data_IF_607407414338
#
_entry.id   IF_607407414338
#
_cell.length_a   1.000
_cell.length_b   1.000
_cell.length_c   1.000
_cell.angle_alpha   90.00
_cell.angle_beta   90.00
_cell.angle_gamma   90.00
#
_symmetry.space_group_name_H-M   'P 1'
#
loop_
_entity.id
_entity.type
_entity.pdbx_description
1 polymer ?
#
# COMPACT_ATOMS: atom_id res chain seq x y z
N UNK A 1 -2.65 -20.23 -10.32
CA UNK A 1 -2.51 -18.74 -10.49
C UNK A 1 -4.00 -18.25 -9.91
N UNK A 2 -4.38 -17.14 -9.25
CA UNK A 2 -5.67 -16.53 -8.58
C UNK A 2 -6.36 -16.36 -10.41
N UNK A 3 -7.65 -16.53 -10.44
CA UNK A 3 -8.15 -15.93 -11.67
C UNK A 3 -8.31 -14.61 -11.19
N UNK A 4 -8.10 -13.64 -10.29
CA UNK A 4 -8.56 -12.84 -9.73
C UNK A 4 -7.10 -11.69 -9.80
N UNK A 5 -7.13 -10.06 -9.65
CA UNK A 5 -6.27 -9.54 -9.26
C UNK A 5 -5.35 -9.41 -8.20
N UNK A 6 -4.26 -9.58 -8.40
CA UNK A 6 -3.87 -9.34 -6.75
C UNK A 6 -2.68 -8.16 -6.90
N UNK A 7 -2.36 -7.28 -5.30
CA UNK A 7 -1.57 -5.86 -5.98
C UNK A 7 -0.65 -6.39 -4.76
N UNK A 8 0.29 -5.22 -5.38
CA UNK A 8 0.76 -4.28 -4.19
C UNK A 8 0.74 -3.09 -4.59
N UNK A 9 1.58 -2.15 -3.44
CA UNK A 9 1.16 -0.43 -3.39
C UNK A 9 1.60 0.19 -5.10
N UNK A 10 3.02 -0.95 -5.95
CA UNK A 10 3.42 -0.63 -6.66
C UNK A 10 3.46 -1.74 -8.28
N UNK A 11 1.93 -2.36 -7.92
CA UNK A 11 1.71 -3.37 -8.93
C UNK A 11 0.54 -4.42 -8.74
N UNK A 12 0.20 -5.03 -9.74
CA UNK A 12 -0.87 -5.75 -10.04
C UNK A 12 -0.27 -6.99 -10.47
N UNK A 13 -1.17 -7.84 -10.95
CA UNK A 13 -0.74 -9.39 -11.22
C UNK A 13 -1.67 -9.85 -11.55
N UNK A 14 -2.69 -10.08 -12.68
CA UNK A 14 -3.97 -11.15 -12.94
C UNK A 14 -3.36 -12.48 -13.70
N UNK A 15 -3.88 -13.13 -12.66
CA UNK A 15 -3.28 -14.61 -12.87
C UNK A 15 -3.29 -15.16 -14.11
N UNK A 16 -4.66 -16.00 -13.75
CA UNK A 16 -4.89 -16.93 -15.19
C UNK A 16 -6.88 -16.45 -15.80
N UNK A 17 -7.04 -15.28 -15.71
CA UNK A 17 -8.47 -15.07 -16.30
C UNK A 17 -8.84 -16.13 -17.91
N UNK A 18 -9.84 -17.30 -17.58
CA UNK A 18 -10.15 -17.89 -18.64
C UNK A 18 -10.77 -17.01 -20.29
N UNK A 19 -10.30 -17.33 -21.39
CA UNK A 19 -11.34 -16.51 -22.20
C UNK A 19 -11.62 -17.93 -23.34
N UNK A 20 -12.72 -18.38 -22.80
CA UNK A 20 -13.76 -19.30 -23.69
C UNK A 20 -14.32 -19.25 -25.17
N UNK A 21 -13.76 -20.24 -26.07
CA UNK A 21 -14.17 -19.45 -27.37
C UNK A 21 -15.18 -20.73 -27.84
N UNK A 22 -16.12 -20.45 -28.62
CA UNK A 22 -16.88 -21.68 -29.18
C UNK A 22 -16.71 -21.22 -30.56
N UNK A 23 -16.54 -21.98 -31.07
CA UNK A 23 -16.47 -22.01 -33.03
C UNK A 23 -18.22 -22.56 -33.60
N UNK A 24 -17.93 -21.74 -34.30
CA UNK A 24 -19.73 -21.92 -35.38
C UNK A 24 -19.18 -22.15 -37.12
N UNK A 25 -19.83 -23.31 -37.27
CA UNK A 25 -19.48 -23.45 -38.98
C UNK A 25 -21.22 -24.08 -39.63
N UNK A 26 -21.50 -23.68 -40.52
CA UNK A 26 -22.51 -23.69 -41.29
C UNK A 26 -24.23 -23.79 -39.88
N UNK A 27 -23.35 -22.47 -39.07
CA UNK A 27 -24.29 -22.41 -37.77
C UNK A 27 -24.51 -23.01 -36.28
N UNK A 28 -23.81 -23.86 -36.72
CA UNK A 28 -23.39 -25.56 -35.84
C UNK A 28 -21.92 -25.66 -34.92
N UNK A 29 -22.18 -25.70 -33.81
CA UNK A 29 -20.73 -26.12 -32.81
C UNK A 29 -19.75 -27.19 -33.52
N UNK A 30 -18.43 -26.56 -33.95
CA UNK A 30 -17.58 -27.41 -34.48
C UNK A 30 -17.00 -27.83 -33.38
N UNK A 31 -16.13 -27.12 -32.59
CA UNK A 31 -15.72 -27.36 -31.26
C UNK A 31 -15.65 -25.92 -30.40
N UNK A 32 -14.11 -25.98 -29.27
CA UNK A 32 -14.25 -24.75 -28.36
C UNK A 32 -12.79 -24.89 -28.04
N UNK A 33 -12.64 -23.76 -27.81
CA UNK A 33 -10.96 -23.55 -27.06
C UNK A 33 -11.32 -22.63 -25.72
N UNK A 34 -9.78 -23.10 -25.00
CA UNK A 34 -9.44 -22.15 -23.52
C UNK A 34 -8.29 -21.70 -23.85
N UNK A 35 -8.91 -20.20 -23.53
CA UNK A 35 -6.94 -19.51 -23.34
C UNK A 35 -7.28 -18.94 -22.14
N UNK A 36 -5.82 -18.68 -21.44
CA UNK A 36 -5.41 -18.21 -20.29
C UNK A 36 -5.38 -16.87 -20.48
N UNK A 37 -5.34 -15.74 -20.28
CA UNK A 37 -4.61 -14.39 -19.98
C UNK A 37 -4.05 -14.34 -18.63
N UNK A 38 -2.83 -13.95 -18.42
CA UNK A 38 -2.41 -13.67 -18.00
C UNK A 38 -1.33 -12.13 -17.70
N UNK A 39 -1.12 -11.03 -16.31
CA UNK A 39 -0.70 -10.03 -17.14
C UNK A 39 0.31 -9.47 -15.20
N UNK A 40 1.08 -8.85 -15.88
CA UNK A 40 1.97 -8.06 -14.54
C UNK A 40 2.05 -6.31 -14.93
N UNK A 41 1.44 -5.84 -14.20
CA UNK A 41 1.69 -4.39 -14.13
C UNK A 41 2.71 -3.93 -13.27
N UNK A 42 3.50 -3.08 -13.22
CA UNK A 42 4.70 -2.56 -12.73
C UNK A 42 4.16 -1.14 -12.74
N UNK A 43 4.16 -0.24 -11.68
CA UNK A 43 3.87 1.21 -11.79
C UNK A 43 5.31 1.85 -10.93
N UNK A 44 5.83 2.46 -11.27
CA UNK A 44 7.08 3.23 -10.77
C UNK A 44 6.91 4.58 -10.12
N UNK A 45 7.31 4.48 -8.60
CA UNK A 45 7.47 5.52 -6.95
C UNK A 45 7.83 7.14 -8.12
N UNK A 46 8.68 6.87 -9.16
CA UNK A 46 9.14 8.16 -9.47
C UNK A 46 8.93 8.60 -11.06
N UNK A 47 8.13 7.73 -11.55
CA UNK A 47 7.62 8.07 -13.20
C UNK A 47 5.85 7.76 -13.57
N UNK A 48 5.96 8.92 -14.11
CA UNK A 48 4.14 9.10 -14.44
C UNK A 48 4.17 7.75 -15.78
N UNK A 49 4.92 7.07 -16.37
CA UNK A 49 4.86 6.37 -16.88
C UNK A 49 5.02 4.46 -16.23
N UNK A 50 4.01 3.33 -16.91
CA UNK A 50 4.37 1.78 -16.46
C UNK A 50 4.36 1.12 -17.45
N UNK A 51 4.93 0.28 -17.27
CA UNK A 51 4.47 -1.02 -18.45
C UNK A 51 3.50 -2.13 -17.84
N UNK A 52 3.21 -3.32 -18.53
CA UNK A 52 2.55 -4.13 -18.11
C UNK A 52 2.36 -5.35 -18.62
N UNK A 53 3.44 -6.61 -18.97
CA UNK A 53 3.63 -7.46 -19.33
C UNK A 53 2.30 -7.96 -19.86
N UNK A 54 1.91 -9.13 -20.59
CA UNK A 54 0.79 -9.31 -21.34
C UNK A 54 1.06 -10.86 -21.78
N UNK A 55 0.65 -12.05 -21.01
CA UNK A 55 0.49 -13.50 -21.62
C UNK A 55 -0.95 -13.89 -22.19
N UNK A 56 -0.66 -14.93 -23.02
CA UNK A 56 -2.13 -15.64 -23.62
C UNK A 56 -1.63 -16.80 -23.75
N UNK A 57 -1.83 -17.81 -22.89
CA UNK A 57 -1.51 -19.36 -23.38
C UNK A 57 -2.95 -19.95 -23.43
N UNK A 58 -2.05 -21.10 -24.82
CA UNK A 58 -3.57 -22.01 -25.22
C UNK A 58 -3.70 -22.89 -24.76
N UNK A 59 -4.53 -23.61 -23.66
CA UNK A 59 -4.48 -24.70 -22.62
C UNK A 59 -5.18 -25.64 -23.50
N UNK A 60 -6.61 -25.93 -24.02
CA UNK A 60 -7.30 -26.65 -24.58
C UNK A 60 -8.17 -26.61 -25.25
N UNK A 61 -8.54 -27.54 -26.06
CA UNK A 61 -9.57 -27.58 -27.12
C UNK A 61 -10.32 -28.80 -27.24
N UNK A 62 -11.56 -28.58 -27.63
CA UNK A 62 -12.48 -29.92 -27.75
C UNK A 62 -13.06 -29.68 -29.24
N UNK A 63 -13.60 -30.95 -30.04
CA UNK A 63 -14.25 -31.24 -30.86
C UNK A 63 -13.58 -31.03 -32.34
N UNK A 64 -13.84 -30.91 -33.28
CA UNK A 64 -13.31 -30.71 -34.93
C UNK A 64 -13.80 -29.45 -35.45
N UNK A 65 -12.48 -28.82 -34.63
CA UNK A 65 -12.35 -27.69 -35.29
C UNK A 65 -11.39 -27.68 -36.74
N UNK A 66 -11.85 -26.22 -37.50
CA UNK A 66 -11.50 -26.66 -39.01
C UNK A 66 -9.96 -26.51 -38.88
N UNK A 67 -9.36 -25.48 -37.98
CA UNK A 67 -8.00 -25.65 -37.87
C UNK A 67 -8.03 -25.68 -36.26
N UNK A 68 -6.91 -25.80 -35.49
CA UNK A 68 -6.21 -25.91 -34.04
C UNK A 68 -5.38 -24.33 -33.91
N UNK A 69 -5.29 -23.44 -34.90
CA UNK A 69 -4.85 -22.23 -34.46
C UNK A 69 -5.63 -21.01 -34.56
N UNK A 70 -5.38 -19.77 -33.96
CA UNK A 70 -6.21 -18.91 -33.57
C UNK A 70 -5.46 -17.80 -34.02
N UNK A 71 -5.94 -16.30 -33.92
CA UNK A 71 -5.31 -15.07 -34.57
C UNK A 71 -6.05 -14.23 -33.56
N UNK A 72 -4.98 -14.03 -32.53
CA UNK A 72 -5.08 -12.92 -31.05
C UNK A 72 -4.61 -11.72 -31.83
N UNK A 73 -5.78 -10.73 -31.43
CA UNK A 73 -5.45 -9.20 -31.16
C UNK A 73 -5.78 -9.09 -29.75
N UNK A 74 -4.95 -8.57 -29.50
CA UNK A 74 -5.19 -7.86 -28.11
C UNK A 74 -5.16 -6.42 -27.82
N UNK A 75 -5.57 -5.41 -26.93
CA UNK A 75 -5.20 -4.32 -27.04
C UNK A 75 -6.11 -3.88 -25.93
N UNK A 76 -4.84 -2.95 -25.12
CA UNK A 76 -5.03 -2.12 -23.29
C UNK A 76 -5.44 -1.15 -23.74
N UNK A 77 -5.75 -0.38 -22.57
CA UNK A 77 -6.78 1.03 -22.61
C UNK A 77 -6.32 1.51 -21.37
N UNK A 78 -6.78 2.57 -20.85
CA UNK A 78 -6.88 3.46 -20.09
C UNK A 78 -7.79 5.08 -19.70
N UNK A 79 -8.05 5.45 -19.06
CA UNK A 79 -9.32 6.56 -18.71
C UNK A 79 -8.63 7.75 -18.40
N UNK A 80 -9.24 9.08 -18.24
CA UNK A 80 -8.62 10.30 -17.83
C UNK A 80 -7.31 10.38 -18.33
N UNK A 81 -6.43 11.12 -17.53
CA UNK A 81 -5.45 11.61 -18.11
C UNK A 81 -4.23 10.75 -18.14
N UNK A 82 -4.27 9.41 -18.02
CA UNK A 82 -3.68 8.07 -19.14
C UNK A 82 -3.72 8.35 -20.71
N UNK A 83 -2.77 7.85 -21.07
CA UNK A 83 -2.53 7.54 -22.83
C UNK A 83 -1.80 6.07 -23.13
N UNK A 84 -2.52 5.71 -23.67
CA UNK A 84 -1.40 4.34 -24.24
C UNK A 84 -0.30 5.08 -24.68
N UNK A 85 1.05 4.56 -24.53
CA UNK A 85 2.29 5.03 -25.44
C UNK A 85 2.45 3.52 -26.20
N UNK A 86 1.94 2.52 -26.17
CA UNK A 86 1.78 1.08 -26.37
C UNK A 86 0.55 0.75 -26.24
N UNK A 87 -0.70 0.50 -27.00
CA UNK A 87 -1.80 -0.42 -26.64
C UNK A 87 -1.80 -1.31 -27.24
N UNK A 88 -1.39 -2.16 -27.73
CA UNK A 88 -0.97 -3.58 -27.89
C UNK A 88 0.33 -3.95 -27.85
N UNK A 89 0.41 -5.28 -27.29
CA UNK A 89 1.87 -6.61 -26.93
C UNK A 89 2.39 -6.39 -28.03
N UNK A 90 1.39 -6.76 -29.16
CA UNK A 90 2.25 -6.71 -30.72
C UNK A 90 1.54 -6.48 -31.84
N UNK A 91 2.04 -5.84 -32.88
CA UNK A 91 1.40 -5.63 -34.25
C UNK A 91 0.53 -6.33 -34.54
N UNK A 92 -1.10 -6.02 -34.80
CA UNK A 92 -1.75 -6.94 -35.89
C UNK A 92 -2.01 -8.12 -35.16
N UNK A 93 -2.50 -8.86 -35.83
CA UNK A 93 -3.10 -10.12 -34.92
C UNK A 93 -1.80 -11.42 -35.38
N UNK A 94 -1.08 -12.10 -34.26
CA UNK A 94 -0.47 -13.08 -34.32
C UNK A 94 -1.62 -14.32 -34.10
N UNK A 95 -0.49 -15.90 -34.83
CA UNK A 95 -1.31 -16.99 -34.75
C UNK A 95 -0.93 -17.69 -33.25
N UNK A 96 -1.40 -18.71 -32.98
CA UNK A 96 -1.23 -18.98 -31.68
C UNK A 96 -2.10 -20.76 -31.63
N UNK A 97 -0.89 -21.23 -31.52
CA UNK A 97 -1.16 -22.92 -31.88
C UNK A 97 -1.46 -23.80 -30.44
N UNK A 98 -1.72 -24.83 -30.34
CA UNK A 98 -2.29 -25.84 -29.07
C UNK A 98 -1.01 -25.54 -27.98
N UNK A 99 -1.51 -25.00 -27.10
CA UNK A 99 0.36 -25.03 -25.73
C UNK A 99 1.15 -24.35 -26.51
N UNK A 100 0.82 -22.84 -27.47
CA UNK A 100 1.83 -22.58 -27.29
C UNK A 100 1.84 -21.32 -26.72
N UNK A 101 2.28 -20.04 -26.56
CA UNK A 101 2.48 -18.99 -25.35
C UNK A 101 2.41 -17.52 -26.27
N UNK A 102 2.05 -16.67 -26.38
CA UNK A 102 2.09 -15.13 -26.75
C UNK A 102 2.52 -14.22 -25.88
N UNK A 103 3.11 -13.37 -25.84
CA UNK A 103 3.99 -12.46 -24.78
C UNK A 103 4.09 -11.14 -25.58
N UNK A 104 3.93 -10.22 -24.53
CA UNK A 104 4.29 -9.05 -25.09
C UNK A 104 4.09 -7.79 -23.77
N UNK A 105 4.73 -6.56 -24.30
CA UNK A 105 4.54 -5.55 -23.12
C UNK A 105 3.46 -4.47 -24.16
N UNK A 106 2.53 -3.71 -22.77
CA UNK A 106 2.10 -2.73 -23.32
C UNK A 106 2.18 -1.45 -22.21
N UNK A 107 2.53 -0.44 -22.85
CA UNK A 107 3.05 0.75 -21.74
C UNK A 107 2.02 1.63 -22.06
N UNK A 108 1.83 2.54 -20.84
CA UNK A 108 0.91 3.69 -20.19
C UNK A 108 1.89 4.74 -19.71
N UNK A 109 1.16 5.80 -20.08
CA UNK A 109 1.42 7.15 -19.87
C UNK A 109 0.37 8.30 -18.97
N UNK A 110 0.97 9.50 -18.18
CA UNK A 110 0.07 10.19 -17.58
C UNK A 110 1.27 11.51 -18.18
N UNK A 111 0.95 12.48 -18.94
CA UNK A 111 1.25 13.88 -19.17
C UNK A 111 1.47 14.44 -18.30
N UNK A 112 0.66 14.86 -17.35
CA UNK A 112 0.93 15.55 -16.27
C UNK A 112 0.74 14.91 -15.17
N UNK A 113 1.09 15.18 -13.68
CA UNK A 113 0.75 14.65 -12.79
C UNK A 113 -0.99 15.16 -11.91
N UNK A 114 -1.64 14.33 -11.37
CA UNK A 114 -2.55 14.93 -10.82
C UNK A 114 -2.87 15.21 -9.57
N UNK A 115 -2.82 16.65 -9.16
CA UNK A 115 -2.72 17.02 -7.95
C UNK A 115 -4.31 17.04 -7.08
N UNK A 116 -4.06 16.33 -6.05
CA UNK A 116 -5.24 16.88 -5.39
C UNK A 116 -6.48 15.64 -5.98
N UNK A 117 -5.45 14.40 -6.44
CA UNK A 117 -6.68 13.45 -6.82
C UNK A 117 -6.10 12.37 -6.01
N UNK A 118 -7.38 11.56 -5.30
CA UNK A 118 -7.36 10.31 -4.26
C UNK A 118 -7.55 9.48 -5.38
N UNK A 119 -6.98 9.04 -6.54
CA UNK A 119 -6.84 7.86 -7.32
C UNK A 119 -7.89 7.88 -8.38
N UNK A 120 -8.07 7.11 -9.55
CA UNK A 120 -9.12 7.13 -10.77
C UNK A 120 -8.37 6.53 -11.73
N UNK A 121 -7.06 6.84 -12.20
CA UNK A 121 -6.98 5.78 -13.30
C UNK A 121 -7.42 4.19 -13.37
N UNK A 122 -8.22 3.88 -14.42
CA UNK A 122 -8.63 2.58 -14.44
C UNK A 122 -7.88 2.06 -15.99
N UNK A 123 -7.31 1.09 -16.06
CA UNK A 123 -6.99 -0.38 -17.19
C UNK A 123 -8.00 -0.66 -17.76
N UNK A 124 -7.76 -1.00 -18.79
CA UNK A 124 -8.67 -1.47 -19.70
C UNK A 124 -8.26 -2.53 -20.70
N UNK A 125 -9.04 -3.92 -20.99
CA UNK A 125 -8.23 -4.40 -21.94
C UNK A 125 -9.48 -5.38 -22.90
N UNK A 126 -9.35 -5.60 -24.21
CA UNK A 126 -9.88 -6.18 -25.37
C UNK A 126 -8.91 -7.54 -26.06
N UNK A 127 -9.51 -8.57 -26.13
CA UNK A 127 -8.66 -9.40 -26.86
C UNK A 127 -9.79 -9.73 -27.81
N UNK A 128 -9.22 -10.03 -28.94
CA UNK A 128 -10.51 -10.60 -29.72
C UNK A 128 -9.37 -12.07 -31.05
N UNK A 129 -10.37 -13.16 -30.85
CA UNK A 129 -10.15 -14.01 -31.28
C UNK A 129 -10.93 -14.43 -32.79
N UNK A 130 -10.07 -14.84 -33.34
CA UNK A 130 -10.63 -15.46 -34.59
C UNK A 130 -9.83 -16.48 -35.02
N UNK A 131 -10.69 -17.81 -35.71
CA UNK A 131 -10.00 -18.80 -36.56
C UNK A 131 -10.59 -18.82 -37.88
N UNK A 132 -9.55 -19.15 -38.97
CA UNK A 132 -10.31 -19.28 -40.52
C UNK A 132 -10.88 -20.01 -40.44
N UNK A 133 -12.17 -19.67 -41.28
CA UNK A 133 -13.48 -21.20 -41.92
C UNK A 133 -14.62 -20.85 -40.89
N UNK A 134 -14.60 -20.35 -39.75
CA UNK A 134 -15.24 -20.25 -38.73
C UNK A 134 -16.07 -19.02 -38.12
N UNK A 135 -16.94 -19.19 -37.65
CA UNK A 135 -17.55 -18.04 -36.80
C UNK A 135 -17.68 -18.22 -35.53
N UNK A 136 -16.47 -17.57 -34.69
CA UNK A 136 -16.90 -17.44 -32.81
C UNK A 136 -17.91 -16.94 -32.44
N UNK A 137 -19.06 -17.75 -31.96
CA UNK A 137 -20.09 -17.79 -30.80
C UNK A 137 -20.00 -16.11 -30.67
N UNK A 138 -18.47 -16.06 -29.85
CA UNK A 138 -18.28 -14.42 -28.92
C UNK A 138 -16.63 -14.15 -29.60
N UNK A 139 -16.35 -13.27 -30.68
CA UNK A 139 -14.60 -13.02 -30.95
C UNK A 139 -14.40 -12.03 -29.87
N UNK A 140 -14.58 -11.89 -29.04
CA UNK A 140 -14.15 -10.53 -27.79
C UNK A 140 -14.40 -11.00 -26.85
N UNK A 141 -13.26 -10.89 -26.18
CA UNK A 141 -13.85 -10.23 -24.53
C UNK A 141 -13.06 -8.92 -24.31
N UNK A 142 -13.70 -8.46 -22.99
CA UNK A 142 -13.68 -7.04 -22.67
C UNK A 142 -13.54 -7.33 -21.26
N UNK A 143 -12.45 -6.45 -20.01
CA UNK A 143 -12.53 -6.28 -18.99
C UNK A 143 -11.88 -5.13 -18.54
N UNK A 144 -11.25 -5.25 -17.15
CA UNK A 144 -10.67 -3.89 -16.43
C UNK A 144 -10.16 -4.34 -14.97
N UNK A 145 -8.89 -3.55 -15.40
CA UNK A 145 -9.05 -3.80 -13.83
C UNK A 145 -9.31 -3.21 -13.04
N UNK A 146 -10.10 -3.77 -11.24
CA UNK A 146 -11.08 -2.98 -11.07
C UNK A 146 -10.30 -2.06 -9.47
N UNK A 147 -9.50 -2.24 -9.30
CA UNK A 147 -8.40 -0.54 -8.58
C UNK A 147 -7.69 0.08 -9.41
N UNK A 148 -7.96 1.46 -9.10
CA UNK A 148 -7.46 2.81 -9.41
C UNK A 148 -6.11 3.19 -9.07
N UNK A 149 -5.24 3.44 -10.11
CA UNK A 149 -4.68 4.14 -10.19
C UNK A 149 -4.34 5.50 -9.60
N UNK A 150 -3.55 5.97 -8.78
CA UNK A 150 -3.03 7.33 -8.45
C UNK A 150 -1.63 8.23 -8.92
N UNK A 151 -1.69 8.94 -9.77
CA UNK A 151 -0.18 9.58 -10.90
C UNK A 151 -0.59 10.88 -9.98
N UNK A 152 0.34 11.43 -9.14
CA UNK A 152 0.84 12.67 -8.37
C UNK A 152 2.57 13.04 -8.58
N UNK A 153 2.46 14.20 -8.01
CA UNK A 153 3.61 14.60 -6.96
C UNK A 153 3.33 15.35 -5.53
N UNK A 154 2.39 14.96 -5.04
CA UNK A 154 1.54 15.80 -3.57
C UNK A 154 3.02 14.94 -2.11
N UNK A 155 4.16 13.84 -2.30
CA UNK A 155 4.70 13.48 -1.67
C UNK A 155 6.36 14.28 -1.77
N UNK A 156 6.47 14.09 -2.99
CA UNK A 156 7.90 14.70 -3.49
C UNK A 156 7.54 15.56 -5.03
N UNK A 157 8.99 16.79 -5.15
CA UNK A 157 8.64 17.11 -6.70
C UNK A 157 8.92 16.40 -7.70
N UNK A 158 8.94 15.14 -7.07
CA UNK A 158 9.24 13.77 -8.14
C UNK A 158 7.88 13.47 -8.30
N UNK A 159 7.07 13.37 -9.33
CA UNK A 159 5.91 12.48 -9.89
C UNK A 159 6.22 11.04 -10.05
N UNK A 160 5.20 10.23 -9.08
CA UNK A 160 5.00 9.12 -9.57
C UNK A 160 3.84 8.04 -9.32
N UNK A 161 3.30 7.03 -9.71
CA UNK A 161 1.96 6.00 -9.67
C UNK A 161 2.24 5.15 -8.68
N UNK A 162 0.79 4.87 -7.88
CA UNK A 162 0.74 3.75 -7.08
C UNK A 162 -0.72 3.42 -7.10
N UNK A 163 -0.95 2.32 -6.29
CA UNK A 163 -2.42 1.60 -5.88
C UNK A 163 -2.53 2.28 -4.51
N UNK A 164 -3.53 3.62 -4.37
CA UNK A 164 -3.57 4.15 -3.65
C UNK A 164 -4.94 3.34 -2.26
N UNK A 165 -5.22 2.36 -2.59
CA UNK A 165 -6.04 1.66 -2.02
C UNK A 165 -5.16 0.46 -0.91
N UNK A 166 -3.84 0.32 -1.48
CA UNK A 166 -3.01 -0.91 -0.18
C UNK A 166 -1.96 -0.06 0.52
N UNK A 167 -2.71 -0.20 1.71
CA UNK A 167 -2.53 0.03 3.11
C UNK A 167 -0.79 -0.45 3.22
N UNK A 168 -0.17 0.68 3.45
CA UNK A 168 1.42 0.24 4.31
C UNK A 168 1.41 0.01 5.13
N UNK A 169 2.61 -0.85 5.86
CA UNK A 169 2.54 -0.90 6.90
C UNK A 169 4.31 -0.59 7.23
N UNK A 170 4.20 0.45 8.42
CA UNK A 170 5.14 0.95 8.89
C UNK A 170 5.66 -0.09 10.09
N UNK A 171 7.66 -0.82 9.84
CA UNK A 171 7.77 -1.88 10.87
C UNK A 171 8.84 -1.25 11.39
N UNK A 172 8.48 -1.50 12.63
CA UNK A 172 10.04 -0.87 13.66
C UNK A 172 10.16 -1.86 14.90
N UNK A 173 10.88 -2.65 14.35
CA UNK A 173 11.56 -3.77 15.74
C UNK A 173 11.92 -3.13 16.49
N UNK A 174 11.30 -4.12 17.75
CA UNK A 174 12.07 -4.13 19.37
C UNK A 174 13.48 -3.67 19.01
N UNK A 175 14.03 -4.73 18.73
CA UNK A 175 15.75 -5.12 18.31
C UNK A 175 16.83 -3.54 17.97
N UNK A 176 15.72 -2.76 17.41
CA UNK A 176 16.26 -1.97 16.61
C UNK A 176 16.17 -0.51 16.95
N UNK A 177 14.62 0.06 17.60
CA UNK A 177 14.12 0.82 17.53
C UNK A 177 13.47 1.29 19.73
N UNK A 178 13.81 -0.33 20.27
CA UNK A 178 14.07 -0.34 21.80
C UNK A 178 12.73 -0.10 22.24
N UNK A 179 12.97 1.58 23.37
CA UNK A 179 12.39 1.93 24.15
C UNK A 179 10.98 2.57 23.01
N UNK A 180 11.55 3.19 22.19
CA UNK A 180 10.35 4.02 21.16
C UNK A 180 9.32 2.61 20.80
N UNK A 181 9.67 2.03 20.10
CA UNK A 181 8.84 0.69 19.73
C UNK A 181 8.30 -0.15 20.87
N UNK A 182 8.61 0.12 22.09
CA UNK A 182 8.16 -0.84 23.32
C UNK A 182 6.84 0.26 23.54
N UNK A 183 7.08 1.43 23.60
CA UNK A 183 5.91 2.73 23.95
C UNK A 183 4.60 2.26 22.84
N UNK A 184 4.97 2.15 21.75
CA UNK A 184 4.26 2.02 20.58
C UNK A 184 3.25 0.38 20.61
N UNK A 185 4.22 -0.66 21.22
CA UNK A 185 3.79 -1.87 21.17
C UNK A 185 2.78 -1.65 23.01
N UNK A 186 3.06 -1.21 23.50
CA UNK A 186 2.34 -1.05 25.06
C UNK A 186 0.88 -0.33 24.79
N UNK A 187 0.89 0.84 23.61
CA UNK A 187 -0.57 1.78 23.59
C UNK A 187 -1.13 0.46 22.51
N UNK A 188 -0.54 -0.40 21.43
CA UNK A 188 -1.25 -0.94 20.91
C UNK A 188 -2.06 -2.07 21.84
N UNK A 189 -1.48 -2.71 22.97
CA UNK A 189 -1.49 -4.06 23.63
C UNK A 189 -2.28 -3.76 24.70
N UNK A 190 -1.88 -2.81 25.63
CA UNK A 190 -2.47 -2.23 26.87
C UNK A 190 -4.00 -1.33 26.76
N UNK A 191 -3.95 -0.81 25.83
CA UNK A 191 -5.13 0.21 25.58
C UNK A 191 -6.60 -0.03 24.89
N UNK A 192 -7.52 0.32 25.37
CA UNK A 192 -8.69 -0.27 24.68
C UNK A 192 -8.75 0.34 23.12
N UNK A 193 -7.48 0.87 22.97
CA UNK A 193 -7.57 1.75 21.58
C UNK A 193 -6.18 1.19 20.61
N UNK A 194 -6.45 0.65 20.10
CA UNK A 194 -5.21 -0.89 19.48
C UNK A 194 -4.52 0.86 18.23
N UNK A 195 -4.87 1.72 18.44
CA UNK A 195 -3.93 2.84 17.13
C UNK A 195 -2.79 2.34 16.14
N UNK A 196 -3.24 2.33 15.44
CA UNK A 196 -2.12 1.89 14.14
C UNK A 196 -2.05 0.39 13.98
N UNK A 197 -3.30 -0.33 14.44
CA UNK A 197 -3.30 -1.62 14.11
C UNK A 197 -4.38 -1.74 12.88
N UNK A 198 -4.72 -3.14 11.74
CA UNK A 198 -5.30 -3.36 10.73
C UNK A 198 -6.42 -3.09 11.10
N UNK A 199 -7.08 -3.58 12.29
CA UNK A 199 -8.55 -2.94 13.07
C UNK A 199 -8.50 -1.55 12.75
N UNK A 200 -7.51 -0.44 13.12
CA UNK A 200 -7.67 0.75 13.45
C UNK A 200 -6.44 1.40 13.31
N UNK A 201 -5.97 1.76 11.83
CA UNK A 201 -4.90 1.92 11.57
C UNK A 201 -4.76 3.48 11.49
N UNK A 202 -3.61 4.00 11.36
CA UNK A 202 -3.38 6.02 11.25
C UNK A 202 -3.73 6.23 10.16
N UNK A 203 -3.47 7.56 10.11
CA UNK A 203 -4.10 8.47 8.99
C UNK A 203 -2.62 9.40 8.83
N UNK A 204 -1.96 9.47 8.00
CA UNK A 204 -1.11 10.32 7.73
C UNK A 204 -1.30 11.82 8.22
N UNK A 205 -0.82 12.33 8.74
CA UNK A 205 -1.21 14.08 8.56
C UNK A 205 -0.04 14.52 7.80
N UNK A 206 0.11 15.26 7.02
CA UNK A 206 0.78 15.96 6.06
C UNK A 206 1.18 17.84 6.61
N UNK A 207 0.21 18.02 7.06
CA UNK A 207 0.63 19.72 7.64
C UNK A 207 1.69 19.63 8.67
N UNK A 208 2.35 20.35 8.75
CA UNK A 208 3.82 19.97 9.45
C UNK A 208 3.17 21.30 10.87
N UNK A 209 3.03 22.55 10.46
CA UNK A 209 2.41 23.02 11.39
C UNK A 209 0.81 22.40 12.61
N UNK A 210 0.51 21.52 11.93
CA UNK A 210 -0.58 20.66 12.36
C UNK A 210 -0.03 19.41 13.33
N UNK A 211 1.62 18.60 12.67
CA UNK A 211 2.11 18.21 13.59
C UNK A 211 2.58 19.10 14.39
N UNK A 212 3.13 20.01 14.51
CA UNK A 212 3.50 21.23 15.75
C UNK A 212 2.93 20.64 16.62
N UNK A 213 1.64 21.53 16.31
CA UNK A 213 0.37 21.09 17.39
C UNK A 213 0.16 20.22 18.07
N UNK A 214 -0.07 19.05 17.51
CA UNK A 214 0.41 17.28 17.90
C UNK A 214 1.06 17.46 18.69
N UNK A 215 2.49 17.80 18.44
CA UNK A 215 3.31 17.44 19.64
C UNK A 215 3.28 18.45 20.81
N UNK A 216 2.93 19.70 20.11
CA UNK A 216 2.70 20.17 21.35
C UNK A 216 1.95 20.30 22.52
N UNK A 217 0.58 19.32 21.89
CA UNK A 217 -0.40 19.27 23.11
C UNK A 217 0.01 17.99 23.86
N UNK A 218 0.87 17.30 23.29
CA UNK A 218 1.04 15.74 23.52
C UNK A 218 2.22 16.02 24.89
N UNK A 219 3.03 16.37 24.19
CA UNK A 219 4.64 16.77 24.21
C UNK A 219 4.88 18.25 25.11
N UNK A 220 3.99 18.66 25.81
CA UNK A 220 4.78 19.66 26.70
C UNK A 220 5.17 19.17 27.55
N UNK A 221 6.81 19.73 27.70
CA UNK A 221 8.21 19.67 28.32
C UNK A 221 8.64 20.54 29.39
N UNK A 222 8.69 20.19 31.01
CA UNK A 222 8.63 20.83 31.52
C UNK A 222 10.49 20.78 31.87
N UNK A 223 10.81 21.54 32.66
CA UNK A 223 12.40 21.78 33.22
C UNK A 223 12.19 20.70 33.89
N UNK A 224 13.77 19.78 33.89
CA UNK A 224 14.00 18.75 34.56
C UNK A 224 14.13 19.12 36.44
N UNK A 225 13.30 17.99 37.18
CA UNK A 225 13.25 18.17 38.22
C UNK A 225 11.90 19.10 38.68
N UNK A 226 11.37 20.03 38.17
CA UNK A 226 10.05 20.29 38.20
C UNK A 226 9.05 19.22 38.58
N UNK A 227 7.66 19.60 39.17
CA UNK A 227 6.82 18.85 39.60
C UNK A 227 6.07 18.14 38.80
N UNK A 228 6.29 16.99 38.99
CA UNK A 228 5.48 15.82 37.94
C UNK A 228 3.88 16.26 37.89
N UNK A 229 3.51 16.72 36.90
CA UNK A 229 1.52 16.84 36.99
C UNK A 229 1.52 15.98 35.50
N UNK A 230 0.03 15.60 35.46
CA UNK A 230 -0.08 14.63 34.43
C UNK A 230 -0.09 15.24 32.98
N UNK A 231 -0.10 16.73 32.95
CA UNK A 231 -0.39 17.67 31.99
C UNK A 231 1.08 17.83 31.13
N UNK A 232 2.44 18.00 32.25
CA UNK A 232 3.36 18.02 31.51
C UNK A 232 4.44 17.04 31.50
N UNK A 233 5.49 16.27 30.67
CA UNK A 233 6.54 16.02 30.36
C UNK A 233 7.46 16.37 31.28
N UNK A 234 7.89 15.63 32.41
CA UNK A 234 9.16 15.84 33.26
C UNK A 234 10.45 15.00 32.71
N UNK A 235 11.11 15.52 32.41
CA UNK A 235 12.47 14.78 31.51
C UNK A 235 13.62 14.25 32.91
N UNK A 236 13.54 13.12 32.75
CA UNK A 236 14.46 12.31 33.80
C UNK A 236 15.70 11.78 33.30
N UNK A 237 16.93 13.20 32.86
CA UNK A 237 17.95 12.59 31.99
C UNK A 237 18.72 12.19 33.08
N UNK A 238 18.52 12.08 34.30
CA UNK A 238 19.69 11.15 35.16
C UNK A 238 19.34 9.94 35.38
N UNK A 239 18.61 9.32 34.25
CA UNK A 239 18.31 8.07 34.28
C UNK A 239 18.37 7.47 32.71
N UNK A 240 17.32 8.46 32.08
CA UNK A 240 17.37 8.25 30.68
C UNK A 240 18.00 9.27 29.64
N UNK A 241 19.71 8.94 28.88
CA UNK A 241 20.22 9.69 28.39
C UNK A 241 19.41 10.66 27.53
N UNK A 242 19.61 11.97 27.61
CA UNK A 242 18.81 12.87 26.36
C UNK A 242 17.74 12.61 26.29
N UNK A 243 16.96 12.59 27.36
CA UNK A 243 15.54 12.15 27.46
C UNK A 243 14.42 13.06 26.62
N UNK A 244 13.99 12.24 26.10
CA UNK A 244 12.70 12.78 24.89
C UNK A 244 11.45 12.35 25.26
N UNK A 245 10.14 13.07 25.07
CA UNK A 245 8.66 12.36 24.89
C UNK A 245 8.63 11.82 23.70
N UNK A 246 8.39 10.25 24.12
CA UNK A 246 8.17 9.55 22.70
C UNK A 246 6.07 9.56 22.26
N UNK A 247 5.67 10.14 21.17
CA UNK A 247 3.99 10.19 21.41
C UNK A 247 3.49 8.95 20.46
N UNK A 248 2.82 8.48 21.33
CA UNK A 248 2.10 7.54 20.65
C UNK A 248 0.21 7.64 20.47
N UNK A 249 -0.62 8.06 19.64
CA UNK A 249 -0.12 7.97 18.32
C UNK A 249 0.57 9.30 17.74
N UNK A 250 1.84 8.94 16.50
CA UNK A 250 2.40 10.05 16.16
C UNK A 250 1.98 11.48 16.02
N UNK A 251 2.96 12.40 16.19
CA UNK A 251 2.19 13.61 15.75
C UNK A 251 1.68 13.71 14.52
N UNK A 252 2.67 13.37 13.90
CA UNK A 252 2.51 12.90 12.02
C UNK A 252 1.18 12.25 11.88
N UNK A 253 0.56 11.94 12.95
CA UNK A 253 -0.90 11.08 12.46
C UNK A 253 -1.94 11.86 12.84
N UNK A 254 -3.23 11.76 11.65
CA UNK A 254 -4.38 11.98 12.62
C UNK A 254 -4.79 12.61 13.85
N UNK A 255 -4.66 10.85 14.19
CA UNK A 255 -4.95 9.94 15.83
C UNK A 255 -4.25 11.22 16.67
N UNK A 256 -3.13 11.84 16.56
CA UNK A 256 -2.09 12.25 17.30
C UNK A 256 -2.75 13.49 18.18
N UNK A 257 -2.04 14.16 18.82
CA UNK A 257 -2.15 15.41 19.28
C UNK A 257 -2.88 15.49 20.71
N UNK A 258 -3.78 14.10 21.40
CA UNK A 258 -4.25 13.83 22.35
C UNK A 258 -3.30 14.56 24.05
N UNK A 259 -4.27 15.37 24.58
CA UNK A 259 -3.35 16.37 25.40
C UNK A 259 -2.29 15.79 26.31
N UNK A 260 -1.11 15.78 27.04
CA UNK A 260 -0.52 15.19 27.85
C UNK A 260 -1.60 14.20 28.74
N UNK A 261 -1.68 14.96 29.15
CA UNK A 261 -3.08 14.81 30.70
C UNK A 261 -3.50 13.29 30.81
N UNK A 262 -4.32 12.62 28.89
CA UNK A 262 -4.95 11.96 28.69
C UNK A 262 -4.01 10.41 28.37
N UNK A 263 -2.42 10.71 27.87
CA UNK A 263 -1.94 10.21 28.18
C UNK A 263 -1.17 9.13 29.14
N UNK A 264 -0.81 7.93 28.50
CA UNK A 264 -0.21 6.78 29.57
C UNK A 264 1.13 7.41 29.79
N UNK A 265 1.96 7.55 31.00
CA UNK A 265 3.36 8.43 30.74
C UNK A 265 4.16 7.20 30.98
N UNK A 266 5.10 6.65 30.58
CA UNK A 266 6.04 5.04 30.48
C UNK A 266 7.55 4.78 30.87
N UNK A 267 7.83 4.09 31.14
CA UNK A 267 9.07 4.16 30.55
C UNK A 267 9.21 2.51 30.53
N UNK A 268 10.63 1.80 29.80
CA UNK A 268 10.57 0.75 29.91
C UNK A 268 12.43 -0.05 29.59
N UNK A 269 12.55 -0.87 30.29
CA UNK A 269 14.02 -1.45 30.53
C UNK A 269 14.12 -2.86 29.90
N UNK A 270 14.98 -3.52 29.31
CA UNK A 270 14.86 -4.69 28.97
C UNK A 270 15.31 -5.44 29.86
N UNK A 271 15.22 -6.23 30.67
CA UNK A 271 15.81 -6.93 31.82
C UNK A 271 15.26 -8.74 31.49
N UNK A 272 16.39 -9.38 31.32
CA UNK A 272 16.88 -10.93 31.24
C UNK A 272 16.10 -11.02 29.94
N UNK A 273 15.71 -10.52 28.67
CA UNK A 273 15.74 -10.22 27.33
C UNK A 273 14.09 -10.38 27.32
N UNK A 274 13.47 -9.91 28.09
CA UNK A 274 12.56 -9.15 28.42
C UNK A 274 11.93 -7.75 28.55
N UNK A 275 11.09 -6.77 27.63
CA UNK A 275 10.65 -5.87 28.39
C UNK A 275 10.00 -4.98 29.41
N UNK A 276 10.60 -4.70 30.26
CA UNK A 276 9.36 -4.46 31.68
C UNK A 276 9.19 -2.93 31.41
N UNK A 277 7.89 -2.60 32.09
CA UNK A 277 7.61 -1.23 31.93
C UNK A 277 7.26 -0.64 33.35
N UNK A 278 7.23 0.16 33.46
CA UNK A 278 7.37 1.40 34.67
C UNK A 278 6.28 2.77 34.27
N UNK A 279 5.27 2.87 35.36
CA UNK A 279 4.40 4.24 35.25
C UNK A 279 5.68 4.98 35.79
N UNK A 280 6.20 5.77 34.65
CA UNK A 280 6.76 7.18 34.33
C UNK A 280 6.42 8.45 35.26
N UNK A 281 4.91 8.98 35.12
CA UNK A 281 4.55 9.91 36.30
C UNK A 281 4.30 9.20 37.47
N UNK A 282 4.13 9.38 38.61
CA UNK A 282 3.73 9.05 39.77
C UNK A 282 2.39 9.43 40.39
N UNK A 283 2.12 10.57 39.97
CA UNK A 283 0.83 11.26 40.26
C UNK A 283 -0.22 10.77 39.08
N UNK A 284 0.04 9.87 38.14
CA UNK A 284 -0.61 9.64 36.75
C UNK A 284 -0.87 8.21 36.32
N UNK A 285 -1.59 7.28 37.28
CA UNK A 285 -1.70 5.88 37.11
C UNK A 285 -1.75 5.48 35.59
N UNK A 286 -1.44 4.59 35.17
CA UNK A 286 -2.00 4.16 34.09
C UNK A 286 -3.07 3.28 33.74
N UNK A 287 -3.63 3.57 32.57
CA UNK A 287 -4.97 3.52 32.39
C UNK A 287 -5.15 2.81 30.94
N UNK A 288 -6.42 1.87 30.57
CA UNK A 288 -6.62 1.20 29.47
C UNK A 288 -7.29 2.61 28.51
N UNK A 289 -8.23 3.30 29.15
CA UNK A 289 -8.69 4.13 28.62
C UNK A 289 -7.71 4.73 27.97
N UNK A 290 -6.98 5.36 28.15
CA UNK A 290 -5.84 6.20 27.70
C UNK A 290 -5.38 5.77 26.27
N UNK A 291 -5.83 7.13 26.01
CA UNK A 291 -5.68 7.06 23.78
C UNK A 291 -4.57 6.94 23.23
N UNK A 292 -3.62 7.89 24.08
CA UNK A 292 -2.29 7.89 23.94
C UNK A 292 -1.00 6.82 24.91
N UNK A 293 0.22 7.02 24.57
CA UNK A 293 1.27 7.29 25.50
C UNK A 293 2.45 8.17 25.28
N UNK A 294 2.76 8.43 26.43
CA UNK A 294 4.59 9.19 26.02
C UNK A 294 5.35 8.43 26.97
N UNK A 295 6.63 7.94 25.61
CA UNK A 295 7.08 7.09 26.25
C UNK A 295 8.16 7.61 26.52
N UNK A 296 9.04 8.09 28.10
CA UNK A 296 10.35 8.28 28.30
C UNK A 296 11.81 7.26 27.33
N UNK A 297 11.98 7.88 26.30
CA UNK A 297 12.97 7.69 25.22
C UNK A 297 13.99 8.32 25.24
N UNK A 298 15.42 7.75 24.66
CA UNK A 298 16.27 8.65 24.55
C UNK A 298 16.21 8.96 22.97
N UNK A 299 16.96 10.64 22.57
CA UNK A 299 16.22 11.19 21.53
C UNK A 299 16.74 10.60 20.81
N UNK A 300 18.22 9.75 20.47
CA UNK A 300 18.34 8.98 19.48
C UNK A 300 17.58 8.18 18.82
N UNK A 301 16.65 7.34 19.47
CA UNK A 301 15.77 5.87 19.46
C UNK A 301 14.69 6.75 18.90
N UNK A 302 14.23 7.83 19.51
CA UNK A 302 13.23 8.43 19.12
C UNK A 302 13.41 9.22 17.48
N UNK A 303 14.40 9.62 17.49
CA UNK A 303 14.58 10.50 16.25
C UNK A 303 14.66 9.30 14.89
N UNK A 304 14.97 8.50 15.09
CA UNK A 304 15.32 6.90 14.66
C UNK A 304 13.83 6.34 13.94
N UNK A 305 13.03 6.45 14.69
CA UNK A 305 11.70 5.68 14.79
C UNK A 305 11.25 6.90 14.13
N UNK A 306 11.26 8.17 13.98
CA UNK A 306 10.29 9.49 13.45
C UNK A 306 10.84 9.26 12.28
N UNK A 307 12.05 8.90 11.63
CA UNK A 307 13.00 9.08 10.68
C UNK A 307 12.12 8.18 9.44
N UNK A 308 11.87 7.17 10.30
CA UNK A 308 11.25 5.46 9.49
C UNK A 308 10.09 6.09 9.16
N UNK A 309 9.44 6.24 9.76
CA UNK A 309 7.84 7.15 9.03
C UNK A 309 7.77 7.64 8.13
N UNK A 310 9.44 8.86 8.12
CA UNK A 310 9.47 9.51 6.94
C UNK A 310 9.91 8.66 5.63
N UNK A 311 10.63 7.62 5.97
CA UNK A 311 10.71 7.29 4.84
C UNK A 311 9.94 6.36 4.14
N UNK A 312 8.90 6.01 5.14
CA UNK A 312 7.71 4.89 4.88
C UNK A 312 7.21 5.73 4.05
N UNK A 313 6.37 7.37 4.33
CA UNK A 313 6.25 8.32 3.80
C UNK A 313 6.58 8.40 2.52
N UNK A 314 7.44 8.26 2.02
CA UNK A 314 8.59 8.70 0.87
C UNK A 314 8.61 7.33 -0.26
N UNK A 315 8.79 6.31 0.64
CA UNK A 315 8.99 5.00 -0.15
C UNK A 315 7.44 4.72 -0.72
N UNK A 316 6.31 4.87 0.06
CA UNK A 316 5.15 4.59 -0.39
C UNK A 316 4.41 5.21 -0.90
N UNK A 317 4.90 6.37 -1.08
CA UNK A 317 4.29 7.91 -1.42
C UNK A 317 3.08 8.46 -0.76
N UNK A 318 2.78 8.09 0.56
CA UNK A 318 1.67 8.29 1.19
C UNK A 318 1.12 10.07 0.97
N UNK A 319 0.25 10.37 0.59
CA UNK A 319 -0.44 11.62 0.37
C UNK A 319 -1.18 11.93 2.42
N UNK A 320 -2.09 13.07 2.43
CA UNK A 320 -2.04 13.58 3.13
C UNK A 320 -3.59 12.46 3.56
N UNK A 321 -3.76 12.30 4.69
CA UNK A 321 -5.28 11.16 4.70
C UNK A 321 -4.94 9.77 4.68
N UNK A 322 -3.46 9.43 4.20
CA UNK A 322 -3.44 8.00 3.58
C UNK A 322 -3.34 6.94 4.51
N UNK A 323 -4.19 5.84 4.92
CA UNK A 323 -4.06 5.34 6.16
C UNK A 323 -2.63 4.17 5.93
N UNK A 324 -2.04 3.98 7.04
CA UNK A 324 -0.79 3.02 7.59
C UNK A 324 -1.30 2.55 8.84
N UNK A 325 -0.54 1.33 8.69
CA UNK A 325 -0.36 0.36 10.12
C UNK A 325 1.02 0.13 10.71
N UNK A 326 0.97 -0.25 12.21
CA UNK A 326 2.32 -0.04 12.83
C UNK A 326 2.62 -1.38 13.45
N UNK A 327 3.34 -1.92 12.85
CA UNK A 327 4.00 -3.30 13.01
C UNK A 327 5.44 -3.28 14.22
N UNK A 328 4.87 -4.22 15.36
CA UNK A 328 6.53 -4.01 16.39
C UNK A 328 6.68 -5.40 15.56
N UNK A 329 7.92 -6.24 15.33
CA UNK A 329 8.52 -7.31 15.75
C UNK A 329 9.16 -7.32 16.91
N UNK A 330 9.33 -8.84 17.54
CA UNK A 330 10.41 -8.82 18.58
C UNK A 330 11.69 -8.63 18.01
#
# INVERSE_FOLDING_TARGET
>A
MPTEYTYDRFGSCLGNRPINITELKDGKPVGSALLHVSSRLSLDRAKLSWKESVRIKYESFEGKLTTNTFHIAFTAGCNRSCKMATASPWTGQLSLAPNQTLSGDVEYNVATPNSGFNGGITTSYKINVMQAGTVPVQPNATWSNPRTIRCDDEVSSVPGCVYPHITPELVLPLSTYKEAAATYLFQQQYSDYPLGTKAAPLHRLADIDAQEVNRNSTCVVAAEGAVETPELFVRKSSRIPDDSCDEYPFAASVEGGTPGAYCNDVEFELVNGEWIYAQANSTKPLSKEARCSRGHVPLDLNSAAGQELGRLVQAQRMIDFDAFTVRIPA
#
